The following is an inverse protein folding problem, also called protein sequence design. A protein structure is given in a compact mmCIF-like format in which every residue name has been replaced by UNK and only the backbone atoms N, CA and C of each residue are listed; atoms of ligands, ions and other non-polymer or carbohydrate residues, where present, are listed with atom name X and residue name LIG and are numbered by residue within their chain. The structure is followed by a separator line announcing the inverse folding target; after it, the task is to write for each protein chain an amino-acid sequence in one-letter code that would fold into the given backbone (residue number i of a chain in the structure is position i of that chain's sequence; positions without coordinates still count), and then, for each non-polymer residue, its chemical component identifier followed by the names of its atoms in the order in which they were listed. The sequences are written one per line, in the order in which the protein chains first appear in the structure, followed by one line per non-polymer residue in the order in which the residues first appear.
data_IF_581489631565
#
_entry.id   IF_581489631565
#
_cell.length_a   1.000
_cell.length_b   1.000
_cell.length_c   1.000
_cell.angle_alpha   90.00
_cell.angle_beta   90.00
_cell.angle_gamma   90.00
#
_symmetry.space_group_name_H-M   'P 1'
#
loop_
_entity.id
_entity.type
_entity.pdbx_description
1 polymer ?
#
# COMPACT_ATOMS: atom_id res chain seq x y z
N UNK A 1 -14.19 12.21 -16.89
CA UNK A 1 -15.45 11.08 -16.73
C UNK A 1 -15.74 11.53 -15.35
N UNK A 2 -16.61 12.00 -15.03
CA UNK A 2 -17.69 11.52 -13.56
C UNK A 2 -17.67 10.22 -13.20
N UNK A 3 -17.90 9.29 -12.22
CA UNK A 3 -18.19 8.44 -12.22
C UNK A 3 -18.79 8.74 -11.21
N UNK A 4 -20.28 7.46 -11.43
CA UNK A 4 -21.28 7.37 -10.47
C UNK A 4 -21.04 6.77 -9.27
N UNK A 5 -19.99 7.90 -8.16
CA UNK A 5 -20.32 6.88 -7.31
C UNK A 5 -20.88 7.39 -6.62
N UNK A 6 -21.66 6.19 -5.88
CA UNK A 6 -23.15 6.32 -4.75
C UNK A 6 -21.75 6.30 -3.37
N UNK A 7 -22.73 6.98 -2.44
CA UNK A 7 -22.51 6.33 -1.07
C UNK A 7 -23.09 5.13 -0.93
N UNK A 8 -21.93 4.82 -0.13
CA UNK A 8 -21.80 3.10 0.05
C UNK A 8 -22.14 2.79 2.05
N UNK A 9 -23.17 2.38 2.30
CA UNK A 9 -23.00 1.71 3.30
C UNK A 9 -22.95 0.74 3.54
N UNK A 10 -21.50 0.48 4.47
CA UNK A 10 -21.03 -1.06 4.78
C UNK A 10 -21.22 -1.71 5.62
N UNK A 11 -22.17 -0.95 6.96
CA UNK A 11 -22.62 -1.40 7.58
C UNK A 11 -23.33 -0.17 8.86
N UNK A 12 -24.51 -0.10 10.01
CA UNK A 12 -24.50 0.95 10.76
C UNK A 12 -23.48 1.86 10.89
N UNK A 13 -22.81 1.36 11.53
CA UNK A 13 -21.24 2.30 11.25
C UNK A 13 -20.21 2.66 10.79
N UNK A 14 -20.48 2.39 9.64
CA UNK A 14 -19.13 2.19 8.39
C UNK A 14 -19.78 2.98 7.19
N UNK A 15 -19.75 4.33 6.61
CA UNK A 15 -20.80 4.89 5.26
C UNK A 15 -19.31 5.04 4.65
N UNK A 16 -18.97 5.09 3.26
CA UNK A 16 -18.19 5.82 2.46
C UNK A 16 -18.91 6.62 1.62
N UNK A 17 -18.58 7.89 1.74
CA UNK A 17 -19.04 8.88 0.64
C UNK A 17 -18.17 9.59 -0.32
N UNK A 18 -18.24 9.04 -1.56
CA UNK A 18 -17.33 9.39 -2.75
C UNK A 18 -17.03 10.67 -2.55
N UNK A 19 -15.52 11.07 -2.76
CA UNK A 19 -15.64 12.79 -3.27
C UNK A 19 -14.57 12.38 -4.60
N UNK A 20 -14.43 13.89 -5.10
CA UNK A 20 -13.12 13.89 -6.14
C UNK A 20 -11.40 14.14 -5.64
N UNK A 21 -10.99 13.43 -5.88
CA UNK A 21 -9.44 13.40 -5.41
C UNK A 21 -9.44 13.22 -4.13
N UNK A 22 -8.93 14.38 -3.55
CA UNK A 22 -8.46 14.47 -1.98
C UNK A 22 -9.58 15.50 -0.95
N UNK A 23 -10.80 15.57 -1.75
CA UNK A 23 -11.82 16.54 -1.22
C UNK A 23 -11.60 17.45 -1.07
N UNK A 24 -12.42 18.78 -0.98
CA UNK A 24 -12.71 20.02 -1.11
C UNK A 24 -12.70 20.81 0.69
N UNK A 25 -12.51 22.20 0.96
CA UNK A 25 -13.28 22.68 1.95
C UNK A 25 -14.55 22.68 1.75
N UNK A 26 -15.42 23.05 1.25
CA UNK A 26 -16.29 23.28 1.05
C UNK A 26 -17.45 21.53 1.84
N UNK A 27 -16.86 20.31 1.21
CA UNK A 27 -17.24 19.05 1.22
C UNK A 27 -17.19 19.30 3.03
N UNK A 28 -15.99 19.72 3.25
CA UNK A 28 -15.60 19.39 5.22
C UNK A 28 -16.02 20.07 5.79
N UNK A 29 -16.57 21.43 5.14
CA UNK A 29 -17.64 22.31 6.21
C UNK A 29 -19.00 21.65 6.52
N UNK A 30 -19.20 21.29 5.14
CA UNK A 30 -20.44 20.50 5.23
C UNK A 30 -20.42 19.46 6.30
N UNK A 31 -19.52 18.32 6.03
CA UNK A 31 -19.79 17.10 6.84
C UNK A 31 -19.35 18.07 8.43
N UNK A 32 -18.54 18.73 8.76
CA UNK A 32 -18.47 18.99 10.07
C UNK A 32 -19.40 19.82 10.66
N UNK A 33 -20.39 20.25 9.97
CA UNK A 33 -21.62 21.03 9.99
C UNK A 33 -22.69 19.84 10.36
N UNK A 34 -23.18 18.75 9.64
CA UNK A 34 -24.25 18.15 9.30
C UNK A 34 -23.90 16.35 10.27
N UNK A 35 -22.37 16.22 10.63
CA UNK A 35 -22.08 15.00 10.93
C UNK A 35 -21.48 15.30 12.37
N UNK A 36 -21.33 16.36 12.76
CA UNK A 36 -20.90 16.77 14.12
C UNK A 36 -19.75 15.47 14.26
N UNK A 37 -18.38 15.37 13.83
CA UNK A 37 -18.26 14.26 14.41
C UNK A 37 -17.31 15.11 15.21
N UNK A 38 -16.82 13.85 16.14
CA UNK A 38 -15.85 13.68 17.06
C UNK A 38 -14.44 13.82 17.02
N UNK A 39 -13.87 13.15 15.69
CA UNK A 39 -12.51 13.26 15.15
C UNK A 39 -12.80 13.73 13.96
N UNK A 40 -11.65 14.39 13.23
CA UNK A 40 -11.25 14.21 11.84
C UNK A 40 -9.89 13.25 12.03
N UNK A 41 -9.62 12.49 11.32
CA UNK A 41 -8.82 11.26 11.43
C UNK A 41 -8.18 11.24 9.73
N UNK A 42 -6.73 11.69 9.63
CA UNK A 42 -6.50 11.50 8.20
C UNK A 42 -5.42 11.01 7.61
N UNK A 43 -5.49 9.84 6.62
CA UNK A 43 -4.74 9.07 6.55
C UNK A 43 -4.23 9.32 5.15
N UNK A 44 -2.72 9.20 4.71
CA UNK A 44 -1.86 8.83 3.42
C UNK A 44 -1.27 10.07 3.79
N UNK A 45 0.07 11.17 2.33
CA UNK A 45 0.62 11.80 2.61
C UNK A 45 -0.05 13.26 2.87
N UNK A 46 0.34 13.85 3.73
CA UNK A 46 -0.24 15.16 4.86
C UNK A 46 -0.21 16.14 3.40
N UNK A 47 0.62 16.59 2.30
CA UNK A 47 0.31 17.41 1.45
C UNK A 47 -0.66 17.01 0.73
N UNK A 48 -1.53 16.04 0.02
CA UNK A 48 -2.63 16.05 -0.28
C UNK A 48 -3.74 16.78 0.34
N UNK A 49 -3.65 16.68 1.57
CA UNK A 49 -4.48 17.60 2.91
C UNK A 49 -4.14 19.45 3.14
N UNK A 50 -3.07 19.65 2.24
CA UNK A 50 -2.66 20.96 2.50
C UNK A 50 -3.66 22.11 2.96
N UNK A 51 -4.70 21.90 1.77
CA UNK A 51 -6.00 22.89 1.88
C UNK A 51 -6.84 22.15 3.10
N UNK A 52 -7.04 21.30 3.81
CA UNK A 52 -7.59 20.72 5.08
C UNK A 52 -6.76 21.49 6.08
N UNK A 53 -5.21 21.21 6.11
CA UNK A 53 -4.86 21.71 7.21
C UNK A 53 -4.52 23.18 7.71
N UNK A 54 -4.98 23.99 6.20
CA UNK A 54 -5.23 25.56 6.38
C UNK A 54 -6.50 25.83 6.99
N UNK A 55 -7.03 24.81 7.31
CA UNK A 55 -8.37 25.57 7.61
C UNK A 55 -8.50 24.32 9.65
N UNK A 56 -7.88 24.23 9.76
CA UNK A 56 -7.54 23.96 11.07
C UNK A 56 -7.91 24.28 12.21
N UNK A 57 -8.19 25.70 12.61
CA UNK A 57 -8.91 27.01 13.07
C UNK A 57 -10.04 26.17 13.26
N UNK A 58 -11.14 26.39 12.06
CA UNK A 58 -11.96 25.98 11.86
C UNK A 58 -12.60 24.49 12.29
N UNK A 59 -11.67 23.78 12.05
CA UNK A 59 -11.72 22.00 12.75
C UNK A 59 -11.77 21.90 14.12
N UNK A 60 -10.60 22.38 14.77
CA UNK A 60 -11.01 22.89 15.95
C UNK A 60 -11.87 23.39 17.03
N UNK A 61 -13.12 23.94 15.92
CA UNK A 61 -13.66 24.35 16.92
C UNK A 61 -14.87 23.58 16.72
N UNK A 62 -14.59 22.05 16.48
CA UNK A 62 -15.64 21.01 16.43
C UNK A 62 -15.50 20.06 16.80
N UNK A 63 -13.49 19.63 16.17
CA UNK A 63 -13.13 18.64 16.53
C UNK A 63 -11.69 17.83 16.61
N UNK A 64 -11.06 17.21 17.03
CA UNK A 64 -9.87 17.34 17.53
C UNK A 64 -9.05 16.89 15.75
N UNK A 65 -7.77 17.16 15.39
CA UNK A 65 -7.13 16.44 14.29
C UNK A 65 -6.39 15.59 14.47
N UNK A 66 -6.42 13.92 14.19
CA UNK A 66 -5.64 13.32 14.41
C UNK A 66 -5.03 12.86 12.74
N UNK A 67 -3.67 12.55 12.85
CA UNK A 67 -2.91 12.01 11.62
C UNK A 67 -2.73 10.84 11.49
N UNK A 68 -2.74 9.94 10.84
CA UNK A 68 -2.64 8.24 10.97
C UNK A 68 -0.91 8.54 9.93
N UNK A 69 -0.08 8.38 10.06
CA UNK A 69 1.51 8.84 9.24
C UNK A 69 2.09 7.77 8.86
N UNK A 70 2.08 7.99 7.92
CA UNK A 70 3.15 6.81 6.88
C UNK A 70 4.04 7.67 6.28
N UNK A 71 5.72 7.09 6.82
CA UNK A 71 7.00 7.69 6.77
C UNK A 71 8.13 6.57 6.53
N UNK A 72 8.73 6.40 5.83
CA UNK A 72 9.45 5.68 5.28
C UNK A 72 11.50 5.75 4.83
N UNK A 73 11.58 7.16 5.29
CA UNK A 73 13.06 7.34 5.35
C UNK A 73 13.32 8.15 6.31
N UNK A 74 14.60 8.42 6.45
CA UNK A 74 15.28 9.76 7.20
C UNK A 74 15.79 11.12 6.61
N UNK A 75 16.25 11.88 7.21
CA UNK A 75 15.53 12.07 8.68
C UNK A 75 13.94 12.00 8.77
N UNK A 76 13.55 12.66 9.75
CA UNK A 76 12.05 12.74 9.90
C UNK A 76 11.49 13.97 8.63
N UNK A 77 10.56 15.02 8.32
CA UNK A 77 10.49 15.18 7.48
C UNK A 77 9.97 16.38 7.89
N UNK A 78 11.04 17.64 8.18
CA UNK A 78 10.55 18.62 8.09
C UNK A 78 9.95 19.58 7.94
N UNK A 79 10.13 19.59 6.51
CA UNK A 79 8.74 19.92 5.54
C UNK A 79 7.54 19.61 5.81
N UNK A 80 7.53 18.56 6.59
CA UNK A 80 5.89 18.22 7.18
C UNK A 80 5.13 18.94 8.41
N UNK A 81 6.05 19.77 9.31
CA UNK A 81 6.29 20.11 10.34
C UNK A 81 4.96 21.43 10.88
N UNK A 82 4.20 22.18 9.49
CA UNK A 82 2.92 22.84 9.97
C UNK A 82 2.05 21.41 10.12
N UNK A 83 1.81 20.58 9.19
CA UNK A 83 1.07 19.55 9.22
C UNK A 83 0.68 18.41 10.88
N UNK A 84 2.19 18.67 10.91
CA UNK A 84 2.31 17.84 12.75
C UNK A 84 1.55 18.75 13.91
N UNK A 85 2.15 20.36 13.66
CA UNK A 85 1.67 21.07 14.31
C UNK A 85 0.34 21.20 15.03
N UNK A 86 -0.20 21.40 13.40
CA UNK A 86 -1.76 21.62 13.21
C UNK A 86 -2.69 20.10 13.85
N UNK A 87 -1.75 19.28 14.15
CA UNK A 87 -2.65 17.82 14.62
C UNK A 87 -2.39 17.55 15.98
N UNK A 88 -3.42 16.99 16.57
CA UNK A 88 -3.16 16.82 18.24
C UNK A 88 -3.09 15.37 18.84
N UNK A 89 -2.96 14.27 17.29
CA UNK A 89 -2.67 13.13 17.66
C UNK A 89 -1.83 12.32 16.13
N UNK A 90 -0.88 12.13 16.49
CA UNK A 90 0.22 11.82 15.39
C UNK A 90 0.00 10.05 15.53
N UNK A 91 -0.23 9.00 14.61
CA UNK A 91 -0.59 7.52 15.11
C UNK A 91 0.89 7.39 13.85
N UNK A 92 1.73 6.92 14.45
CA UNK A 92 2.48 6.33 13.40
C UNK A 92 2.24 5.25 13.04
N UNK A 93 2.30 4.58 11.95
CA UNK A 93 2.02 2.83 11.73
C UNK A 93 3.09 2.04 12.00
N UNK A 94 4.56 2.45 11.76
CA UNK A 94 5.50 2.13 11.63
C UNK A 94 6.77 2.33 13.23
N UNK A 95 7.30 1.21 13.95
CA UNK A 95 8.59 1.72 14.68
C UNK A 95 9.71 2.50 14.23
N UNK A 96 9.31 2.79 13.08
CA UNK A 96 10.69 3.30 12.18
C UNK A 96 10.40 4.94 12.12
N UNK A 97 8.99 4.68 11.65
CA UNK A 97 7.94 6.55 11.49
C UNK A 97 8.28 7.06 13.03
N UNK A 98 7.50 5.83 13.91
CA UNK A 98 7.59 6.74 15.35
C UNK A 98 8.96 7.03 15.90
N UNK A 99 9.96 6.57 15.91
CA UNK A 99 11.52 6.79 16.29
C UNK A 99 11.88 8.11 15.49
N UNK A 100 11.60 8.46 14.20
CA UNK A 100 11.60 9.81 13.59
C UNK A 100 11.09 11.00 14.34
N UNK A 101 9.67 11.07 14.93
CA UNK A 101 9.04 12.00 15.28
C UNK A 101 8.59 12.07 16.57
N UNK A 102 8.76 11.03 17.45
CA UNK A 102 8.66 11.08 19.47
C UNK A 102 9.66 11.58 19.66
N UNK A 103 10.71 12.13 19.61
CA UNK A 103 11.86 13.18 19.45
C UNK A 103 11.30 14.56 19.81
N UNK A 104 10.99 14.58 18.92
CA UNK A 104 10.43 16.17 18.08
C UNK A 104 9.19 16.67 18.46
N UNK A 105 8.23 15.65 18.58
CA UNK A 105 6.35 15.58 18.78
C UNK A 105 6.24 14.83 19.82
N UNK A 106 6.87 14.70 21.42
CA UNK A 106 6.54 13.43 22.24
C UNK A 106 5.13 13.49 22.58
N UNK A 107 4.53 14.74 23.14
CA UNK A 107 3.29 14.45 23.67
C UNK A 107 1.99 14.14 22.77
N UNK A 108 2.14 14.29 21.56
CA UNK A 108 1.18 13.62 20.67
C UNK A 108 1.45 12.63 19.98
N UNK A 109 2.49 11.91 19.85
CA UNK A 109 3.33 11.18 18.88
C UNK A 109 2.79 9.70 19.60
N UNK A 110 2.02 8.71 18.77
CA UNK A 110 2.24 7.50 19.17
C UNK A 110 2.09 6.36 18.37
N UNK A 111 2.68 4.95 18.72
CA UNK A 111 2.91 4.26 18.00
C UNK A 111 1.33 3.02 17.79
N UNK A 112 1.06 3.71 16.48
CA UNK A 112 -0.69 2.56 16.07
C UNK A 112 -0.09 1.78 14.92
N UNK A 113 0.47 0.66 14.96
CA UNK A 113 0.69 -0.25 13.77
C UNK A 113 -0.28 -0.52 12.99
N UNK A 114 -0.26 -0.70 11.41
CA UNK A 114 -0.51 -1.57 10.87
C UNK A 114 -1.23 -3.03 11.18
N UNK A 115 -2.73 -3.24 11.26
CA UNK A 115 -2.89 -4.45 11.27
C UNK A 115 -3.62 -5.28 10.21
N UNK A 116 -4.31 -6.34 10.17
CA UNK A 116 -4.51 -7.31 9.17
C UNK A 116 -5.87 -8.31 9.38
N UNK A 117 -6.72 -8.53 9.06
CA UNK A 117 -7.79 -8.92 9.18
C UNK A 117 -7.16 -10.63 9.84
N UNK A 118 -7.72 -11.09 10.42
CA UNK A 118 -7.15 -12.38 10.90
C UNK A 118 -8.12 -13.56 9.83
N UNK A 119 -9.14 -13.46 9.75
CA UNK A 119 -10.05 -13.87 9.10
C UNK A 119 -9.61 -14.21 7.58
N UNK A 120 -8.91 -12.78 6.78
CA UNK A 120 -8.47 -13.34 5.70
C UNK A 120 -7.10 -13.13 5.64
N UNK A 121 -6.37 -12.92 6.48
CA UNK A 121 -5.11 -13.77 6.70
C UNK A 121 -4.77 -14.27 7.52
N UNK A 122 -4.33 -15.50 7.23
CA UNK A 122 -3.80 -16.55 8.39
C UNK A 122 -2.92 -17.83 7.55
N UNK A 123 -2.43 -18.63 8.36
CA UNK A 123 -1.43 -19.77 7.82
C UNK A 123 -2.37 -20.99 7.15
N UNK A 124 -2.10 -20.95 5.70
CA UNK A 124 -2.93 -21.95 5.04
C UNK A 124 -2.02 -23.37 5.69
N UNK A 125 -3.22 -24.68 5.70
CA UNK A 125 -2.27 -25.71 6.26
C UNK A 125 -1.65 -26.22 4.75
N UNK A 126 -0.93 -27.01 5.04
CA UNK A 126 0.16 -28.00 4.10
C UNK A 126 -1.06 -28.36 2.63
N UNK A 127 -2.58 -29.06 3.03
CA UNK A 127 -3.41 -29.04 2.35
C UNK A 127 -3.64 -28.40 1.48
N UNK A 128 -4.22 -27.25 1.99
CA UNK A 128 -4.45 -25.76 1.23
C UNK A 128 -3.57 -25.05 0.61
N UNK A 129 -2.13 -25.48 0.77
CA UNK A 129 -1.12 -24.58 0.40
C UNK A 129 -0.69 -25.28 -1.10
N UNK A 130 -0.64 -26.34 -1.25
CA UNK A 130 -0.84 -27.49 -2.29
C UNK A 130 -2.46 -27.31 -3.37
N UNK A 131 -2.96 -26.96 -2.79
CA UNK A 131 -4.07 -26.41 -3.51
C UNK A 131 -3.98 -25.57 -4.42
N UNK A 132 -3.93 -24.45 -3.66
CA UNK A 132 -3.34 -23.41 -4.13
C UNK A 132 -2.61 -23.16 -5.64
N UNK A 133 -1.28 -23.80 -5.10
CA UNK A 133 -0.37 -23.70 -5.69
C UNK A 133 -0.33 -24.98 -6.84
N UNK A 134 -1.28 -25.61 -6.57
CA UNK A 134 -2.28 -26.24 -7.98
C UNK A 134 -2.79 -25.24 -9.17
N UNK A 135 -3.49 -24.48 -8.42
CA UNK A 135 -4.41 -23.75 -9.26
C UNK A 135 -3.74 -22.32 -9.92
N UNK A 136 -2.25 -21.93 -9.06
CA UNK A 136 -1.98 -20.71 -10.13
C UNK A 136 -0.79 -21.16 -10.63
N UNK A 137 -0.63 -22.30 -10.39
CA UNK A 137 1.01 -23.14 -11.09
C UNK A 137 0.57 -23.95 -11.45
N UNK A 138 0.08 -24.82 -12.27
CA UNK A 138 -0.38 -25.79 -12.73
C UNK A 138 1.28 -26.15 -13.54
N UNK A 139 1.41 -27.51 -13.60
CA UNK A 139 2.62 -28.61 -13.54
C UNK A 139 3.74 -27.69 -13.01
N UNK A 140 3.73 -26.96 -11.90
CA UNK A 140 4.75 -26.45 -11.57
C UNK A 140 5.01 -26.57 -9.97
N UNK A 141 4.13 -27.73 -9.15
CA UNK A 141 3.56 -27.78 -7.70
C UNK A 141 4.75 -27.68 -7.18
N UNK A 142 6.02 -28.50 -7.28
CA UNK A 142 7.18 -29.27 -6.75
C UNK A 142 8.19 -28.42 -6.78
N UNK A 143 8.02 -26.84 -8.04
CA UNK A 143 9.21 -26.08 -7.76
C UNK A 143 9.34 -24.98 -6.71
N UNK A 144 10.31 -24.34 -7.11
CA UNK A 144 10.43 -23.24 -5.88
C UNK A 144 9.94 -22.14 -6.07
N UNK A 145 8.78 -21.70 -5.96
CA UNK A 145 7.71 -20.56 -5.84
C UNK A 145 8.50 -19.29 -4.91
N UNK A 146 8.98 -18.12 -6.19
CA UNK A 146 8.75 -16.92 -5.42
C UNK A 146 7.33 -16.03 -5.61
N UNK A 147 7.15 -14.85 -4.83
CA UNK A 147 5.67 -14.11 -4.95
C UNK A 147 6.25 -12.64 -4.97
N UNK A 148 5.25 -12.45 -5.73
CA UNK A 148 5.46 -10.60 -6.09
C UNK A 148 4.53 -10.10 -5.93
N UNK A 149 3.43 -9.30 -5.63
CA UNK A 149 2.25 -8.67 -5.33
C UNK A 149 2.70 -7.05 -4.98
N UNK A 150 2.82 -6.41 -6.15
CA UNK A 150 3.02 -4.62 -6.11
C UNK A 150 2.11 -4.29 -7.53
N UNK A 151 2.18 -2.78 -7.40
CA UNK A 151 1.81 -2.29 -8.69
C UNK A 151 2.60 -2.39 -9.85
N UNK A 152 2.60 -2.85 -10.76
CA UNK A 152 3.69 -2.88 -11.83
C UNK A 152 4.06 -0.81 -11.96
N UNK A 153 5.12 -0.29 -11.24
CA UNK A 153 5.44 0.87 -11.25
C UNK A 153 7.02 0.95 -11.47
N UNK A 154 7.34 2.25 -11.90
CA UNK A 154 9.20 2.37 -12.05
C UNK A 154 9.48 2.49 -10.61
N UNK A 155 9.08 2.93 -9.50
CA UNK A 155 9.59 2.93 -8.16
C UNK A 155 9.36 1.57 -7.78
N UNK A 156 8.68 0.64 -8.10
CA UNK A 156 8.80 -0.68 -7.42
C UNK A 156 10.00 -1.27 -7.85
N UNK A 157 10.68 -0.97 -9.09
CA UNK A 157 11.60 -1.80 -9.69
C UNK A 157 12.01 -3.09 -10.64
N UNK A 158 10.39 -3.38 -11.20
CA UNK A 158 10.61 -4.97 -11.83
C UNK A 158 11.44 -5.04 -12.49
N UNK A 159 12.46 -4.47 -12.80
CA UNK A 159 13.40 -4.75 -14.09
C UNK A 159 14.26 -5.12 -13.21
N UNK A 160 14.70 -4.30 -12.10
CA UNK A 160 15.66 -5.48 -11.71
C UNK A 160 15.41 -6.83 -10.71
N UNK A 161 14.40 -6.86 -10.46
CA UNK A 161 13.43 -8.17 -9.88
C UNK A 161 13.69 -8.84 -11.29
N UNK A 162 13.46 -8.67 -12.51
CA UNK A 162 13.31 -9.14 -13.85
C UNK A 162 15.17 -10.14 -13.73
N UNK A 163 15.88 -8.75 -13.85
CA UNK A 163 17.32 -8.95 -13.95
C UNK A 163 17.56 -10.35 -12.93
N UNK A 164 17.39 -9.71 -11.69
CA UNK A 164 18.16 -10.48 -10.16
C UNK A 164 17.37 -12.25 -10.33
N UNK A 165 15.77 -11.99 -10.84
CA UNK A 165 15.63 -13.32 -11.28
C UNK A 165 16.07 -14.50 -12.17
N UNK A 166 16.47 -13.73 -13.30
CA UNK A 166 17.17 -14.77 -14.72
C UNK A 166 18.70 -14.81 -14.10
N UNK A 167 19.48 -14.00 -13.34
CA UNK A 167 20.54 -14.47 -12.74
C UNK A 167 20.20 -15.70 -11.47
N UNK A 168 19.64 -15.88 -10.63
CA UNK A 168 19.12 -16.50 -9.40
C UNK A 168 18.85 -18.03 -10.89
N UNK A 169 17.84 -18.42 -11.89
CA UNK A 169 17.74 -19.21 -12.79
C UNK A 169 19.07 -20.04 -13.25
N UNK A 170 20.17 -19.16 -13.62
CA UNK A 170 21.15 -19.95 -14.27
C UNK A 170 22.11 -19.93 -13.83
N UNK A 171 22.04 -19.46 -12.39
CA UNK A 171 22.72 -20.28 -11.25
C UNK A 171 22.14 -21.51 -10.90
N UNK A 172 20.96 -21.59 -10.41
CA UNK A 172 20.29 -22.39 -10.55
C UNK A 172 20.63 -23.83 -11.34
N UNK A 173 20.41 -23.83 -12.89
CA UNK A 173 20.67 -24.25 -13.63
C UNK A 173 22.27 -24.92 -13.70
N UNK A 174 23.13 -23.69 -13.59
CA UNK A 174 24.16 -24.44 -13.42
C UNK A 174 24.82 -25.32 -12.05
N UNK A 175 24.00 -24.82 -11.16
CA UNK A 175 24.69 -25.56 -9.68
C UNK A 175 23.47 -26.76 -9.45
N UNK A 176 22.83 -27.38 -10.18
CA UNK A 176 21.70 -28.08 -9.73
C UNK A 176 21.06 -28.38 -10.72
N UNK A 177 21.25 -28.27 -12.34
CA UNK A 177 21.20 -28.97 -13.53
C UNK A 177 19.89 -28.81 -13.86
N UNK A 178 18.94 -27.79 -13.47
CA UNK A 178 17.76 -27.76 -13.82
C UNK A 178 17.01 -26.48 -13.35
N UNK A 179 15.94 -25.50 -14.35
CA UNK A 179 15.63 -24.40 -13.99
C UNK A 179 14.23 -24.60 -12.92
N UNK A 180 14.13 -24.94 -12.04
CA UNK A 180 12.78 -25.50 -11.19
C UNK A 180 12.51 -24.47 -10.20
N UNK A 181 12.33 -23.33 -10.59
CA UNK A 181 11.51 -21.88 -9.80
C UNK A 181 10.55 -21.25 -10.61
N UNK A 182 10.16 -20.50 -9.92
CA UNK A 182 9.08 -19.84 -10.93
C UNK A 182 8.31 -18.82 -9.74
N UNK A 183 8.24 -17.29 -10.51
CA UNK A 183 7.97 -16.88 -9.77
C UNK A 183 6.46 -15.65 -10.18
N UNK A 184 5.50 -16.36 -9.33
CA UNK A 184 4.05 -16.15 -9.26
C UNK A 184 3.85 -14.24 -8.90
N UNK A 185 3.81 -13.44 -10.05
CA UNK A 185 3.36 -11.85 -10.07
C UNK A 185 2.07 -11.98 -9.80
N UNK A 186 1.30 -10.92 -8.20
CA UNK A 186 0.39 -10.07 -9.16
C UNK A 186 0.42 -8.64 -9.37
N UNK A 187 0.27 -8.73 -10.67
CA UNK A 187 0.66 -7.23 -11.15
C UNK A 187 -0.47 -6.88 -12.67
N UNK A 188 -0.38 -6.19 -12.58
CA UNK A 188 -1.21 -5.76 -14.08
C UNK A 188 0.37 -5.51 -15.10
N UNK A 189 0.55 -6.78 -15.77
CA UNK A 189 2.02 -6.47 -16.50
C UNK A 189 1.97 -5.34 -17.58
N UNK A 190 1.15 -4.60 -17.94
CA UNK A 190 0.51 -3.34 -18.54
C UNK A 190 0.44 -2.25 -18.60
N UNK A 191 0.65 -1.96 -17.02
CA UNK A 191 0.56 -1.05 -16.13
C UNK A 191 0.95 0.42 -17.14
N UNK A 192 0.96 1.64 -17.18
CA UNK A 192 1.49 2.47 -18.12
C UNK A 192 2.32 3.54 -17.25
N UNK A 193 2.48 3.15 -15.65
CA UNK A 193 3.34 3.64 -14.81
C UNK A 193 4.72 2.91 -14.60
N UNK A 194 4.77 1.87 -15.23
CA UNK A 194 5.54 0.48 -15.47
C UNK A 194 6.17 0.15 -17.13
N UNK A 195 7.01 -0.62 -17.07
CA UNK A 195 7.73 -1.29 -18.26
C UNK A 195 6.71 -2.33 -18.83
N UNK A 196 6.60 -2.73 -20.03
CA UNK A 196 5.52 -4.09 -20.28
C UNK A 196 6.73 -5.36 -19.67
N UNK A 197 5.81 -6.13 -18.29
CA UNK A 197 6.77 -7.02 -18.25
C UNK A 197 6.80 -8.60 -18.77
N UNK A 198 5.61 -8.31 -19.89
CA UNK A 198 5.93 -9.25 -21.10
C UNK A 198 7.01 -9.22 -21.64
N UNK A 199 7.39 -8.04 -22.34
CA UNK A 199 8.57 -7.74 -23.33
C UNK A 199 10.12 -8.22 -21.90
N UNK A 200 9.84 -8.01 -20.97
CA UNK A 200 10.95 -7.90 -19.70
C UNK A 200 11.49 -9.60 -19.88
N UNK A 201 9.96 -10.73 -19.43
CA UNK A 201 9.80 -11.59 -19.63
C UNK A 201 11.28 -12.70 -20.47
N UNK A 202 10.63 -12.17 -21.82
CA UNK A 202 11.08 -12.65 -23.33
C UNK A 202 12.27 -11.94 -23.34
N UNK A 203 12.95 -10.51 -22.98
CA UNK A 203 14.20 -10.83 -23.08
C UNK A 203 15.18 -11.27 -22.10
N UNK A 204 14.73 -11.83 -21.21
CA UNK A 204 15.79 -12.29 -20.30
C UNK A 204 14.57 -13.78 -19.96
N UNK A 205 14.74 -14.42 -21.43
CA UNK A 205 14.47 -15.78 -21.22
C UNK A 205 13.41 -16.74 -19.97
N UNK A 206 12.53 -15.78 -18.97
CA UNK A 206 11.92 -16.35 -18.17
C UNK A 206 10.38 -16.59 -18.33
N UNK A 207 9.96 -17.13 -19.98
CA UNK A 207 9.19 -17.52 -20.53
C UNK A 207 8.44 -18.33 -18.64
N UNK A 208 9.21 -20.02 -19.04
CA UNK A 208 9.06 -20.96 -17.66
C UNK A 208 9.16 -20.13 -16.25
N UNK A 209 9.51 -19.23 -15.79
CA UNK A 209 10.04 -18.90 -14.90
C UNK A 209 9.25 -17.81 -14.63
N UNK A 210 8.64 -17.15 -15.11
CA UNK A 210 7.15 -15.93 -14.32
C UNK A 210 6.39 -16.49 -15.33
N UNK A 211 5.08 -16.00 -13.89
CA UNK A 211 3.91 -16.53 -14.20
C UNK A 211 2.96 -15.26 -13.67
N UNK A 212 2.23 -14.39 -14.32
CA UNK A 212 1.17 -13.63 -14.13
C UNK A 212 0.01 -14.32 -13.34
N UNK A 213 -0.83 -13.74 -12.55
CA UNK A 213 -1.93 -14.12 -11.66
C UNK A 213 -3.00 -13.57 -12.33
N UNK A 214 -2.61 -12.51 -13.92
CA UNK A 214 -3.77 -12.25 -14.28
C UNK A 214 -3.87 -12.96 -16.07
N UNK A 215 -3.05 -13.98 -16.05
CA UNK A 215 -3.14 -14.56 -17.29
C UNK A 215 -4.25 -15.78 -17.25
#
# INVERSE_FOLDING_TARGET
KHSDYKVMKVNEDFIIKPTDGFGTPEMLRLALATEKPDLVLIFTDPRFFHWLYSMEDEIHQVCPIAYWHVWDNKPYPEFNDMYYEATDLIACHSHHTYTQLHPVYKDKTYFVPHTIPKDVYYELSQSEKKKVKAKWLPNKQDWFTGFWSNRNARRKRPNDLFWAWSVFIDKLEAEEGHRNAVLLMHTDPLDREGPNLFALRDKYNLRENIVFSTE
#
